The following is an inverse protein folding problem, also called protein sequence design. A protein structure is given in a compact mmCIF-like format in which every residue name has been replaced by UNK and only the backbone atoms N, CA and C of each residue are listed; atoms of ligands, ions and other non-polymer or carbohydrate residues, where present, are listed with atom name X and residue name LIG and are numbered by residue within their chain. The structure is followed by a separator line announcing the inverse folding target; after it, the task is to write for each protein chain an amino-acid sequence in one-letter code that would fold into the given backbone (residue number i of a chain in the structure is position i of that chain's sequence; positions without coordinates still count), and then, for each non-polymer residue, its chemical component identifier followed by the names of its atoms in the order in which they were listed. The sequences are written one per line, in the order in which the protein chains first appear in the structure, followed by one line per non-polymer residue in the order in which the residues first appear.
data_IF_109806182318
#
_entry.id   IF_109806182318
#
_cell.length_a   1.000
_cell.length_b   1.000
_cell.length_c   1.000
_cell.angle_alpha   90.00
_cell.angle_beta   90.00
_cell.angle_gamma   90.00
#
_symmetry.space_group_name_H-M   'P 1'
#
loop_
_entity.id
_entity.type
_entity.pdbx_description
1 polymer ?
#
# COMPACT_ATOMS: atom_id res chain seq x y z
N UNK A 1 28.11 -36.21 51.98
CA UNK A 1 27.66 -35.36 51.95
C UNK A 1 27.97 -34.50 50.70
N UNK A 2 28.90 -34.72 50.02
CA UNK A 2 29.21 -33.99 48.94
C UNK A 2 28.54 -34.62 47.63
N UNK A 3 28.59 -35.73 47.76
CA UNK A 3 27.68 -36.57 46.88
C UNK A 3 26.20 -36.38 46.33
N UNK A 4 25.44 -36.11 47.51
CA UNK A 4 24.49 -35.59 47.83
C UNK A 4 24.10 -34.30 46.96
N UNK A 5 25.15 -33.40 47.18
CA UNK A 5 24.66 -32.27 46.65
C UNK A 5 25.69 -31.97 45.18
N UNK A 6 26.02 -33.10 44.51
CA UNK A 6 26.39 -33.07 43.13
C UNK A 6 25.10 -33.62 42.09
N UNK A 7 24.53 -35.05 43.35
CA UNK A 7 23.43 -35.68 42.25
C UNK A 7 22.74 -34.52 41.96
N UNK A 8 22.41 -33.33 42.76
CA UNK A 8 21.29 -32.30 42.99
C UNK A 8 21.85 -31.25 42.03
N UNK A 9 22.76 -30.95 41.99
CA UNK A 9 23.51 -30.06 40.48
C UNK A 9 23.61 -30.73 39.28
N UNK A 10 23.55 -32.18 39.13
CA UNK A 10 23.56 -32.83 37.79
C UNK A 10 21.57 -32.81 37.56
N UNK A 11 20.66 -32.60 38.69
CA UNK A 11 19.00 -32.98 38.12
C UNK A 11 18.57 -31.40 37.90
N UNK A 12 19.82 -30.39 38.51
CA UNK A 12 19.53 -28.91 38.32
C UNK A 12 19.97 -28.71 36.87
N UNK A 13 20.91 -29.17 36.24
CA UNK A 13 21.61 -29.02 35.17
C UNK A 13 20.82 -29.82 33.52
N UNK A 14 19.98 -30.86 33.73
CA UNK A 14 19.08 -31.59 33.02
C UNK A 14 17.83 -30.73 33.11
N UNK A 15 17.41 -30.67 33.98
CA UNK A 15 16.14 -29.36 34.08
C UNK A 15 16.51 -28.02 33.20
N UNK A 16 17.65 -27.52 33.55
CA UNK A 16 18.25 -26.32 32.76
C UNK A 16 17.97 -26.73 31.15
N UNK A 17 18.57 -27.71 30.28
CA UNK A 17 19.12 -28.20 29.99
C UNK A 17 17.42 -28.48 28.70
N UNK A 18 16.79 -28.83 29.70
CA UNK A 18 15.22 -29.14 28.46
C UNK A 18 14.74 -27.92 28.95
N UNK A 19 14.71 -27.25 29.52
CA UNK A 19 14.43 -25.59 29.21
C UNK A 19 14.85 -25.19 28.24
N UNK A 20 16.56 -25.35 28.01
CA UNK A 20 17.33 -24.53 27.16
C UNK A 20 16.31 -25.30 25.51
N UNK A 21 16.41 -26.13 25.14
CA UNK A 21 15.86 -27.12 24.63
C UNK A 21 14.42 -26.52 23.90
N UNK A 22 13.42 -26.81 24.80
CA UNK A 22 12.23 -26.34 24.51
C UNK A 22 12.18 -24.40 24.24
N UNK A 23 12.98 -23.86 24.39
CA UNK A 23 13.37 -22.84 24.05
C UNK A 23 14.06 -22.47 22.66
N UNK A 24 15.00 -23.38 22.50
CA UNK A 24 15.52 -23.42 21.02
C UNK A 24 14.22 -23.91 19.92
N UNK A 25 13.65 -25.06 20.56
CA UNK A 25 12.52 -25.16 19.70
C UNK A 25 11.33 -23.85 19.70
N UNK A 26 11.20 -23.54 20.29
CA UNK A 26 9.71 -22.63 20.27
C UNK A 26 10.65 -21.19 19.38
N UNK A 27 12.10 -21.11 19.46
CA UNK A 27 12.62 -19.93 18.61
C UNK A 27 11.99 -20.65 16.92
N UNK A 28 13.00 -21.69 17.17
CA UNK A 28 12.66 -22.02 15.27
C UNK A 28 11.31 -22.56 15.01
N UNK A 29 10.83 -22.75 15.83
CA UNK A 29 9.32 -22.88 15.35
C UNK A 29 8.45 -21.39 14.93
N UNK A 30 9.16 -19.97 15.76
CA UNK A 30 8.83 -18.74 15.43
C UNK A 30 9.52 -18.28 14.05
N UNK A 31 10.82 -18.23 13.57
CA UNK A 31 11.58 -18.21 12.56
C UNK A 31 11.17 -17.91 11.43
N UNK A 32 10.26 -18.85 11.29
CA UNK A 32 9.40 -19.16 9.57
C UNK A 32 8.55 -17.69 9.34
N UNK A 33 7.95 -17.61 10.40
CA UNK A 33 6.49 -16.54 10.67
C UNK A 33 7.73 -14.84 10.61
N UNK A 34 8.70 -14.83 11.09
CA UNK A 34 9.38 -13.92 11.04
C UNK A 34 10.65 -13.70 9.96
N UNK A 35 10.61 -15.01 8.64
CA UNK A 35 11.24 -14.64 7.65
C UNK A 35 10.00 -14.09 6.84
N UNK A 36 8.74 -14.44 6.79
CA UNK A 36 7.60 -14.26 6.13
C UNK A 36 7.31 -12.87 6.06
N UNK A 37 7.60 -12.34 7.22
CA UNK A 37 7.55 -11.21 7.88
C UNK A 37 8.10 -10.26 6.79
N UNK A 38 9.81 -10.27 6.69
CA UNK A 38 10.20 -9.52 5.67
C UNK A 38 10.24 -9.49 3.99
N UNK A 39 9.44 -11.22 3.95
CA UNK A 39 8.94 -10.79 2.34
C UNK A 39 7.60 -10.20 2.35
N UNK A 40 6.89 -10.10 3.13
CA UNK A 40 5.38 -8.80 3.14
C UNK A 40 6.38 -7.60 3.44
N UNK A 41 7.72 -7.29 4.23
CA UNK A 41 8.14 -6.21 4.03
C UNK A 41 8.43 -5.37 2.68
N UNK A 42 9.30 -6.46 1.98
CA UNK A 42 9.90 -6.03 0.89
C UNK A 42 8.59 -5.75 -0.34
N UNK A 43 7.55 -6.61 -0.35
CA UNK A 43 6.64 -6.34 -1.21
C UNK A 43 5.52 -5.18 -0.92
N UNK A 44 5.71 -4.56 0.57
CA UNK A 44 5.15 -3.64 0.69
C UNK A 44 5.81 -2.45 0.27
N UNK A 45 7.25 -2.58 0.19
CA UNK A 45 7.98 -1.38 0.23
C UNK A 45 7.65 -1.44 -1.91
N UNK A 46 8.11 -2.80 -2.47
CA UNK A 46 7.89 -2.33 -4.27
C UNK A 46 6.33 -1.86 -4.43
N UNK A 47 5.38 -2.38 -3.56
CA UNK A 47 4.17 -1.71 -4.10
C UNK A 47 3.99 -0.19 -3.70
N UNK A 48 5.05 0.55 -2.51
CA UNK A 48 4.80 1.96 -2.68
C UNK A 48 5.46 2.67 -3.30
N UNK A 49 6.42 2.01 -4.06
CA UNK A 49 7.04 2.77 -5.47
C UNK A 49 6.26 2.54 -6.34
N UNK A 50 5.71 1.76 -6.55
CA UNK A 50 4.65 1.73 -8.03
C UNK A 50 3.55 2.23 -7.85
N UNK A 51 2.82 2.50 -6.19
CA UNK A 51 2.06 3.50 -6.20
C UNK A 51 2.83 5.01 -6.77
N UNK A 52 3.76 5.47 -6.16
CA UNK A 52 4.53 6.49 -6.67
C UNK A 52 4.77 6.87 -7.76
N UNK A 53 4.69 5.41 -8.77
CA UNK A 53 5.16 5.84 -9.98
C UNK A 53 3.75 6.07 -11.13
N UNK A 54 2.50 5.36 -10.10
CA UNK A 54 1.11 5.70 -10.98
C UNK A 54 1.09 7.15 -10.85
N UNK A 55 1.25 7.81 -9.58
CA UNK A 55 0.86 9.05 -9.08
C UNK A 55 1.34 10.07 -10.06
N UNK A 56 2.54 10.04 -9.87
CA UNK A 56 3.56 10.69 -11.51
C UNK A 56 2.85 10.54 -12.58
N UNK A 57 2.25 9.45 -13.47
CA UNK A 57 1.74 9.24 -14.31
C UNK A 57 0.44 9.83 -14.41
N UNK A 58 -0.59 9.50 -13.50
CA UNK A 58 -1.76 10.96 -13.45
C UNK A 58 -1.43 11.97 -13.42
N UNK A 59 -0.26 12.37 -12.82
CA UNK A 59 0.09 13.88 -12.69
C UNK A 59 0.64 14.43 -14.13
N UNK A 60 1.47 13.62 -14.93
CA UNK A 60 1.76 14.04 -16.03
C UNK A 60 0.90 14.00 -17.37
N UNK A 61 -0.21 13.27 -16.69
CA UNK A 61 -1.15 12.67 -17.92
C UNK A 61 -2.50 13.45 -17.61
N UNK A 62 -2.92 14.25 -16.78
CA UNK A 62 -3.90 14.50 -15.80
C UNK A 62 -3.96 15.23 -17.05
N UNK A 63 -5.13 15.63 -18.40
CA UNK A 63 -5.32 16.27 -19.14
C UNK A 63 -6.63 17.34 -17.96
N UNK A 64 -6.27 18.80 -18.02
CA UNK A 64 -7.72 19.13 -17.37
C UNK A 64 -9.09 19.28 -17.95
N UNK A 65 -9.84 17.85 -17.08
CA UNK A 65 -11.30 17.72 -17.57
C UNK A 65 -11.97 19.36 -18.45
N UNK A 66 -12.03 19.36 -19.80
CA UNK A 66 -12.73 20.45 -20.06
C UNK A 66 -13.92 20.91 -19.44
N UNK A 67 -14.73 22.46 -18.94
CA UNK A 67 -15.65 22.82 -18.06
C UNK A 67 -16.31 22.07 -19.28
N UNK A 68 -17.95 21.88 -19.50
CA UNK A 68 -18.78 21.53 -20.23
C UNK A 68 -19.86 22.40 -19.78
N UNK A 69 -20.38 23.24 -20.68
CA UNK A 69 -22.23 23.20 -20.42
C UNK A 69 -22.77 22.91 -21.68
N UNK A 70 -23.98 23.26 -21.46
CA UNK A 70 -25.24 23.16 -22.90
C UNK A 70 -25.22 24.36 -23.49
N UNK A 71 -25.68 24.17 -24.92
CA UNK A 71 -25.81 25.44 -25.82
C UNK A 71 -27.36 25.83 -25.38
N UNK A 72 -26.92 27.08 -25.57
CA UNK A 72 -28.20 27.75 -24.79
C UNK A 72 -29.28 27.32 -26.16
N UNK A 73 -29.01 27.19 -27.52
CA UNK A 73 -29.80 27.40 -28.67
C UNK A 73 -30.45 25.84 -28.89
N UNK A 74 -29.35 24.69 -28.34
CA UNK A 74 -30.10 23.33 -29.03
C UNK A 74 -30.11 22.38 -28.20
N UNK A 75 -29.34 22.75 -26.46
CA UNK A 75 -29.55 21.87 -25.54
C UNK A 75 -28.52 20.85 -25.50
N UNK A 76 -27.34 20.79 -26.65
CA UNK A 76 -26.60 19.51 -26.40
C UNK A 76 -25.28 20.45 -25.93
N UNK A 77 -24.35 19.06 -24.74
CA UNK A 77 -23.50 19.58 -24.20
C UNK A 77 -21.91 20.23 -25.64
N UNK A 78 -21.57 20.85 -25.07
CA UNK A 78 -20.55 21.90 -25.68
C UNK A 78 -19.32 21.95 -24.24
N UNK A 79 -18.25 22.54 -25.09
CA UNK A 79 -17.15 23.18 -24.04
C UNK A 79 -17.75 24.67 -23.30
N UNK A 80 -17.19 24.81 -22.06
CA UNK A 80 -17.58 26.10 -21.55
C UNK A 80 -16.78 27.15 -22.12
N UNK A 81 -15.72 26.90 -22.43
CA UNK A 81 -15.46 28.13 -23.25
C UNK A 81 -15.54 28.07 -25.09
N UNK A 82 -16.52 27.58 -25.39
CA UNK A 82 -16.41 27.55 -26.89
C UNK A 82 -17.45 28.79 -27.10
N UNK A 83 -17.18 29.47 -28.42
CA UNK A 83 -17.64 30.78 -28.78
C UNK A 83 -18.92 30.20 -29.77
N UNK A 84 -19.03 29.22 -30.41
CA UNK A 84 -19.82 28.50 -31.47
C UNK A 84 -20.48 26.71 -30.93
N UNK A 85 -21.45 26.50 -31.30
CA UNK A 85 -22.23 25.80 -31.10
C UNK A 85 -21.75 24.19 -32.05
N UNK A 86 -20.45 23.17 -32.04
CA UNK A 86 -20.38 22.02 -32.90
C UNK A 86 -21.57 21.76 -33.65
N UNK A 87 -22.79 21.39 -33.61
CA UNK A 87 -23.80 20.56 -33.78
C UNK A 87 -25.31 21.72 -34.34
N UNK A 88 -25.20 22.51 -34.07
CA UNK A 88 -26.16 23.94 -34.35
C UNK A 88 -25.76 25.21 -35.23
N UNK A 89 -24.70 25.31 -34.62
CA UNK A 89 -23.55 26.01 -35.67
C UNK A 89 -23.93 27.24 -34.85
N UNK A 90 -24.88 27.24 -34.09
CA UNK A 90 -25.17 28.67 -33.15
C UNK A 90 -23.91 29.44 -32.59
N UNK A 91 -23.42 31.18 -32.88
CA UNK A 91 -22.62 31.41 -32.21
C UNK A 91 -23.06 31.71 -30.54
N UNK A 92 -21.92 31.17 -29.74
CA UNK A 92 -22.16 31.52 -27.76
C UNK A 92 -21.38 31.99 -27.79
N UNK A 93 -21.83 33.15 -26.79
CA UNK A 93 -21.35 33.88 -25.73
C UNK A 93 -20.86 33.21 -24.68
N UNK A 94 -19.35 33.67 -24.34
CA UNK A 94 -18.83 33.35 -22.95
C UNK A 94 -19.84 33.97 -21.91
N UNK A 95 -20.02 33.16 -21.45
CA UNK A 95 -21.06 33.54 -20.09
C UNK A 95 -19.84 33.89 -18.89
N UNK A 96 -19.31 35.21 -18.53
CA UNK A 96 -18.03 35.45 -17.55
C UNK A 96 -19.46 35.31 -16.46
N UNK A 97 -18.87 34.24 -15.58
CA UNK A 97 -20.24 33.99 -14.20
C UNK A 97 -19.13 34.89 -13.25
#
# INVERSE_FOLDING_TARGET
MVEKKALAASERLDVAQERLDAAIQAYDANRPDIEAMKEVSERLSEARVCIDKIRQHIEATAEVVPSMRDCPACGRSIRAQATLCGHCWTKVDLQRA
#
